data_IF_736142556002
#
_entry.id   IF_736142556002
#
_cell.length_a   1.000
_cell.length_b   1.000
_cell.length_c   1.000
_cell.angle_alpha   90.00
_cell.angle_beta   90.00
_cell.angle_gamma   90.00
#
_symmetry.space_group_name_H-M   'P 1'
#
loop_
_entity.id
_entity.type
_entity.pdbx_description
1 polymer ?
#
# COMPACT_ATOMS: atom_id res chain seq x y z
N UNK A 1 84.62 11.26 -55.42
CA UNK A 1 83.74 11.15 -54.81
C UNK A 1 82.44 11.67 -54.52
N UNK A 2 81.17 10.83 -54.73
CA UNK A 2 79.92 11.83 -54.77
C UNK A 2 79.02 10.96 -53.89
N UNK A 3 78.95 12.42 -53.17
CA UNK A 3 78.51 12.38 -51.54
C UNK A 3 76.69 12.21 -52.41
N UNK A 4 76.63 11.32 -51.62
CA UNK A 4 75.18 10.79 -51.97
C UNK A 4 74.08 11.56 -50.69
N UNK A 5 73.56 12.88 -51.41
CA UNK A 5 72.85 13.07 -50.72
C UNK A 5 71.29 12.54 -50.38
N UNK A 6 70.40 11.95 -49.51
CA UNK A 6 69.83 11.72 -49.27
C UNK A 6 68.18 12.31 -49.69
N UNK A 7 67.83 11.33 -50.24
CA UNK A 7 66.87 12.66 -50.91
C UNK A 7 65.42 12.97 -49.68
N UNK A 8 65.47 14.25 -50.11
CA UNK A 8 64.84 14.91 -48.91
C UNK A 8 63.47 14.67 -49.05
N UNK A 9 62.45 13.34 -49.98
CA UNK A 9 61.18 12.73 -49.79
C UNK A 9 60.68 12.37 -48.73
N UNK A 10 61.72 11.73 -47.54
CA UNK A 10 61.43 11.50 -46.88
C UNK A 10 60.86 12.30 -45.72
N UNK A 11 60.93 13.57 -45.52
CA UNK A 11 60.25 14.42 -44.93
C UNK A 11 58.88 14.28 -44.88
N UNK A 12 58.22 14.31 -43.89
CA UNK A 12 56.28 14.18 -43.79
C UNK A 12 56.00 15.56 -43.85
N UNK A 13 56.06 16.32 -44.98
CA UNK A 13 55.21 17.16 -45.59
C UNK A 13 53.98 16.93 -45.81
N UNK A 14 53.24 16.33 -45.39
CA UNK A 14 51.75 15.73 -45.27
C UNK A 14 51.97 14.79 -44.49
N UNK A 15 51.90 14.95 -43.29
CA UNK A 15 51.49 14.99 -42.36
C UNK A 15 49.78 15.74 -41.94
N UNK A 16 49.14 14.99 -42.45
CA UNK A 16 47.41 16.16 -42.30
C UNK A 16 47.27 15.54 -40.76
N UNK A 17 47.11 16.65 -40.01
CA UNK A 17 46.89 16.30 -38.55
C UNK A 17 45.70 15.57 -38.38
N UNK A 18 45.61 14.36 -37.89
CA UNK A 18 44.37 13.40 -37.75
C UNK A 18 43.13 14.31 -36.42
N UNK A 19 42.12 15.03 -37.05
CA UNK A 19 42.07 15.49 -36.34
C UNK A 19 40.97 14.27 -35.54
N UNK A 20 40.98 14.19 -34.55
CA UNK A 20 40.87 13.17 -33.45
C UNK A 20 39.17 13.47 -33.67
N UNK A 21 38.43 12.41 -33.82
CA UNK A 21 36.72 12.66 -33.99
C UNK A 21 36.28 13.04 -32.86
N UNK A 22 35.09 13.89 -33.25
CA UNK A 22 34.18 14.61 -32.26
C UNK A 22 33.80 13.89 -31.24
N UNK A 23 33.81 13.79 -30.15
CA UNK A 23 33.09 12.77 -28.93
C UNK A 23 32.01 12.44 -29.30
N UNK A 24 32.15 10.95 -30.11
CA UNK A 24 31.37 9.97 -30.17
C UNK A 24 30.31 9.86 -28.83
N UNK A 25 28.99 10.59 -29.08
CA UNK A 25 27.61 10.63 -27.69
C UNK A 25 27.62 9.01 -27.61
N UNK A 26 27.92 8.51 -25.97
CA UNK A 26 27.61 7.48 -25.57
C UNK A 26 25.83 7.47 -25.92
N UNK A 27 25.04 8.54 -25.67
CA UNK A 27 23.70 8.11 -26.08
C UNK A 27 23.09 7.59 -27.77
N UNK A 28 22.56 7.02 -27.56
CA UNK A 28 21.93 6.73 -28.61
C UNK A 28 21.29 7.19 -29.54
N UNK A 29 20.81 7.73 -30.69
CA UNK A 29 20.31 9.13 -30.87
C UNK A 29 19.78 8.60 -32.32
N UNK A 30 19.47 7.55 -32.79
CA UNK A 30 18.86 7.01 -33.74
C UNK A 30 17.49 7.25 -33.14
N UNK A 31 16.53 7.45 -33.93
CA UNK A 31 14.53 7.95 -34.20
C UNK A 31 14.26 6.67 -33.48
N UNK A 32 14.00 5.25 -33.74
CA UNK A 32 13.69 3.98 -33.45
C UNK A 32 14.68 4.40 -31.28
N UNK A 33 15.72 4.59 -30.81
CA UNK A 33 15.72 4.52 -29.34
C UNK A 33 14.71 5.75 -28.98
N UNK A 34 14.67 6.91 -29.52
CA UNK A 34 13.33 7.74 -28.97
C UNK A 34 11.96 7.21 -28.86
N UNK A 35 12.05 6.29 -29.70
CA UNK A 35 10.06 5.79 -29.90
C UNK A 35 10.54 4.78 -28.60
N UNK A 36 11.48 4.10 -28.20
CA UNK A 36 11.66 2.90 -27.13
C UNK A 36 11.48 3.69 -25.94
N UNK A 37 12.19 4.73 -25.48
CA UNK A 37 12.42 5.91 -24.74
C UNK A 37 11.38 6.01 -23.98
N UNK A 38 10.24 6.56 -25.27
CA UNK A 38 8.42 7.12 -24.73
C UNK A 38 8.31 6.14 -24.57
N UNK A 39 8.06 4.60 -24.64
CA UNK A 39 7.03 4.06 -24.53
C UNK A 39 7.75 3.24 -23.00
N UNK A 40 8.90 2.90 -22.91
CA UNK A 40 9.44 2.54 -21.90
C UNK A 40 8.76 3.23 -20.75
N UNK A 41 9.35 4.75 -20.93
CA UNK A 41 8.72 6.25 -19.60
C UNK A 41 7.36 5.70 -19.64
N UNK A 42 6.78 5.99 -20.30
CA UNK A 42 4.80 5.43 -20.27
C UNK A 42 4.63 4.87 -19.29
N UNK A 43 5.46 3.42 -19.99
CA UNK A 43 5.18 2.05 -18.66
C UNK A 43 5.51 2.20 -17.62
N UNK A 44 6.75 2.82 -17.28
CA UNK A 44 7.47 2.91 -15.81
C UNK A 44 6.53 4.53 -15.36
N UNK A 45 5.92 5.18 -15.89
CA UNK A 45 4.75 6.31 -14.90
C UNK A 45 3.60 5.30 -14.79
N UNK A 46 3.32 4.23 -15.53
CA UNK A 46 1.86 3.67 -15.76
C UNK A 46 2.09 2.85 -13.95
N UNK A 47 3.25 2.15 -14.16
CA UNK A 47 3.75 1.04 -12.45
C UNK A 47 3.89 2.36 -11.68
N UNK A 48 4.30 3.44 -12.24
CA UNK A 48 4.33 4.35 -10.80
C UNK A 48 3.39 4.49 -9.95
N UNK A 49 2.20 4.67 -10.81
CA UNK A 49 0.94 5.31 -10.37
C UNK A 49 0.24 4.35 -9.91
N UNK A 50 0.15 2.93 -10.54
CA UNK A 50 -0.39 2.00 -9.82
C UNK A 50 0.09 1.34 -8.80
N UNK A 51 1.45 1.72 -8.01
CA UNK A 51 1.86 1.17 -7.44
C UNK A 51 1.63 2.08 -6.18
N UNK A 52 1.82 3.62 -6.61
CA UNK A 52 1.42 4.72 -5.52
C UNK A 52 -0.04 4.20 -5.11
N UNK A 53 -0.99 4.04 -6.00
CA UNK A 53 -2.34 4.28 -5.79
C UNK A 53 -2.73 2.92 -4.19
N UNK A 54 -1.71 1.71 -4.53
CA UNK A 54 -2.22 0.74 -4.03
C UNK A 54 -1.23 0.75 -2.21
N UNK A 55 0.16 1.83 -2.69
CA UNK A 55 0.49 2.41 -1.19
C UNK A 55 -0.57 3.77 -0.70
N UNK A 56 -1.04 4.11 -1.45
CA UNK A 56 -1.77 5.22 -0.80
C UNK A 56 -2.92 4.25 -0.28
N UNK A 57 -3.96 3.75 -0.92
CA UNK A 57 -5.02 2.43 -0.38
C UNK A 57 -4.59 1.77 1.05
N UNK A 58 -3.44 1.44 0.88
CA UNK A 58 -2.96 0.72 2.21
C UNK A 58 -2.48 1.95 3.50
N UNK A 59 -2.58 3.27 3.24
CA UNK A 59 -1.95 4.44 4.13
C UNK A 59 -3.03 4.49 5.75
N UNK A 60 -4.57 4.43 5.09
CA UNK A 60 -5.41 3.71 6.51
C UNK A 60 -4.84 2.43 7.47
N UNK A 61 -4.69 1.90 6.34
CA UNK A 61 -4.56 0.30 7.28
C UNK A 61 -3.30 0.25 8.27
N UNK A 62 -2.08 0.72 8.14
CA UNK A 62 -1.38 0.97 8.65
C UNK A 62 -1.74 2.11 9.62
N UNK A 63 -2.32 3.07 9.75
CA UNK A 63 -2.45 4.04 10.66
C UNK A 63 -3.18 3.26 11.86
N UNK A 64 -4.77 2.62 10.89
CA UNK A 64 -5.20 1.74 12.19
C UNK A 64 -4.27 1.12 12.97
N UNK A 65 -3.71 0.05 12.16
CA UNK A 65 -2.96 -0.85 12.90
C UNK A 65 -1.92 -0.08 14.08
N UNK A 66 -1.43 0.96 13.73
CA UNK A 66 -0.62 1.71 14.52
C UNK A 66 -1.69 2.37 16.04
N UNK A 67 -2.42 3.10 15.76
CA UNK A 67 -3.35 3.23 16.62
C UNK A 67 -3.68 2.18 17.22
N UNK A 68 -4.52 0.75 17.09
CA UNK A 68 -4.53 -0.48 18.06
C UNK A 68 -3.53 -0.63 18.36
N UNK A 69 -2.09 -0.65 18.48
CA UNK A 69 -1.19 -0.95 18.64
C UNK A 69 -0.89 -0.11 19.87
N UNK A 70 -0.90 1.00 19.92
CA UNK A 70 -0.77 2.03 21.11
C UNK A 70 -1.47 2.03 21.50
N UNK A 71 -3.43 1.67 21.57
CA UNK A 71 -4.34 1.10 22.79
C UNK A 71 -3.93 0.03 23.18
N UNK A 72 -3.22 -0.90 23.01
CA UNK A 72 -2.42 -2.17 23.17
C UNK A 72 -1.36 -1.42 24.58
N UNK A 73 -0.46 -0.85 24.27
CA UNK A 73 0.36 -0.48 24.62
C UNK A 73 -0.08 0.39 26.05
N UNK A 74 -1.31 1.08 25.99
CA UNK A 74 -1.69 1.53 27.13
C UNK A 74 -2.09 0.81 27.98
N UNK A 75 -2.90 -0.11 27.42
CA UNK A 75 -3.16 -1.68 28.23
C UNK A 75 -2.11 -1.69 29.66
N UNK A 76 -1.07 -1.72 29.20
CA UNK A 76 -0.14 -2.63 30.05
C UNK A 76 0.14 -1.46 31.23
N UNK A 77 -0.36 -0.26 31.32
CA UNK A 77 0.04 1.29 31.83
C UNK A 77 -0.55 1.74 32.72
N UNK A 78 -2.76 1.18 32.45
CA UNK A 78 -3.49 1.90 33.08
C UNK A 78 -4.54 0.76 32.95
N UNK A 79 -4.16 0.75 34.22
CA UNK A 79 -5.64 -0.62 34.48
C UNK A 79 -7.15 0.13 34.68
N UNK A 80 -7.55 0.86 33.61
CA UNK A 80 -8.85 1.27 33.12
C UNK A 80 -9.68 0.57 31.76
N UNK A 81 -10.11 -0.35 31.57
CA UNK A 81 -10.25 -1.15 30.58
C UNK A 81 -11.80 -0.86 30.10
N UNK A 82 -12.86 0.16 30.57
CA UNK A 82 -13.96 1.07 30.21
C UNK A 82 -13.45 1.86 28.59
N UNK A 83 -12.58 2.18 28.58
CA UNK A 83 -12.59 3.91 27.80
C UNK A 83 -11.48 3.07 26.42
N UNK A 84 -10.98 1.87 26.48
CA UNK A 84 -10.22 1.44 25.60
C UNK A 84 -11.45 0.69 24.59
N UNK A 85 -12.37 -0.02 25.09
CA UNK A 85 -13.43 -0.54 24.49
C UNK A 85 -13.54 0.42 23.38
N UNK A 86 -14.24 1.31 23.81
CA UNK A 86 -14.52 2.91 22.81
C UNK A 86 -13.62 2.77 22.01
N UNK A 87 -12.69 3.33 22.40
CA UNK A 87 -11.31 3.93 21.28
C UNK A 87 -10.95 2.62 20.21
N UNK A 88 -11.24 1.60 20.68
CA UNK A 88 -11.16 -0.01 19.73
C UNK A 88 -12.72 0.41 18.82
N UNK A 89 -13.67 0.82 19.02
CA UNK A 89 -14.53 0.38 18.52
C UNK A 89 -14.69 1.58 17.31
N UNK A 90 -14.05 2.68 17.84
CA UNK A 90 -14.00 3.96 17.47
C UNK A 90 -13.35 3.86 15.92
N UNK A 91 -12.52 2.99 16.57
CA UNK A 91 -10.97 2.51 15.46
C UNK A 91 -11.70 1.64 14.39
N UNK A 92 -12.37 0.49 14.78
CA UNK A 92 -12.64 0.22 13.63
C UNK A 92 -13.70 0.67 12.88
N UNK A 93 -14.64 1.62 13.40
CA UNK A 93 -15.90 2.12 12.93
C UNK A 93 -15.06 3.05 11.84
N UNK A 94 -14.32 3.68 12.14
CA UNK A 94 -13.67 4.42 11.07
C UNK A 94 -13.36 3.56 9.85
N UNK A 95 -12.72 2.55 10.21
CA UNK A 95 -11.91 1.98 8.89
C UNK A 95 -13.48 1.32 8.22
N UNK A 96 -14.22 0.49 8.87
CA UNK A 96 -15.57 0.40 7.92
C UNK A 96 -15.83 1.59 7.13
N UNK A 97 -16.00 3.19 7.54
CA UNK A 97 -16.90 3.96 7.23
C UNK A 97 -15.95 4.44 6.04
N UNK A 98 -14.55 4.58 6.14
CA UNK A 98 -13.82 4.44 4.92
C UNK A 98 -14.08 3.57 3.84
N UNK A 99 -13.86 2.01 4.13
CA UNK A 99 -14.18 1.21 3.11
C UNK A 99 -15.72 1.49 2.87
N UNK A 100 -16.52 1.59 3.11
CA UNK A 100 -18.04 2.02 2.57
C UNK A 100 -18.63 3.23 3.48
N UNK A 101 -18.67 4.57 2.99
CA UNK A 101 -18.98 5.62 3.62
C UNK A 101 -20.52 5.35 4.03
N UNK A 102 -21.71 4.67 3.17
CA UNK A 102 -22.75 3.91 3.66
C UNK A 102 -23.08 3.19 5.00
N UNK A 103 -21.99 2.92 5.81
CA UNK A 103 -21.80 1.99 6.95
C UNK A 103 -21.44 2.86 8.12
N UNK A 104 -21.50 4.15 7.52
CA UNK A 104 -21.31 5.29 8.98
C UNK A 104 -22.39 5.07 10.20
N UNK A 105 -23.51 4.44 9.81
CA UNK A 105 -24.46 4.36 10.43
C UNK A 105 -24.57 3.19 11.34
N UNK A 106 -23.83 2.40 11.05
CA UNK A 106 -24.10 1.12 11.40
C UNK A 106 -23.74 0.82 12.93
N UNK A 107 -24.10 0.16 13.65
CA UNK A 107 -24.42 -0.22 14.82
C UNK A 107 -24.37 -1.33 15.52
N UNK A 108 -24.12 -2.18 16.70
CA UNK A 108 -24.76 -2.66 17.03
C UNK A 108 -24.44 -4.34 16.68
N UNK A 109 -24.95 -5.53 16.38
CA UNK A 109 -24.90 -6.47 15.84
C UNK A 109 -24.64 -6.93 14.15
N UNK A 110 -25.33 -5.66 13.87
CA UNK A 110 -25.46 -5.27 11.89
C UNK A 110 -24.01 -4.54 11.81
N UNK A 111 -22.95 -4.43 12.61
CA UNK A 111 -21.51 -3.71 12.59
C UNK A 111 -20.40 -4.76 13.21
N UNK A 112 -21.20 -5.76 13.57
CA UNK A 112 -20.00 -6.80 13.67
C UNK A 112 -20.54 -8.11 12.05
N UNK A 113 -21.79 -7.73 11.62
CA UNK A 113 -21.59 -8.94 10.43
C UNK A 113 -21.44 -7.91 9.33
N UNK A 114 -20.93 -6.79 9.13
CA UNK A 114 -20.30 -5.88 8.23
C UNK A 114 -18.75 -5.94 8.55
N UNK A 115 -18.17 -6.05 9.33
CA UNK A 115 -16.70 -6.84 9.93
C UNK A 115 -16.46 -8.15 9.44
N UNK A 116 -17.43 -8.91 9.36
CA UNK A 116 -17.02 -10.57 8.81
C UNK A 116 -17.43 -10.22 7.24
N UNK A 117 -17.86 -9.44 6.67
CA UNK A 117 -18.42 -9.30 5.45
C UNK A 117 -16.92 -8.81 4.49
N UNK A 118 -16.16 -8.15 5.47
CA UNK A 118 -14.92 -7.82 4.92
C UNK A 118 -13.78 -8.43 5.28
N UNK A 119 -13.88 -9.39 6.17
CA UNK A 119 -12.97 -10.44 6.65
C UNK A 119 -12.66 -11.51 5.72
N UNK A 120 -11.08 -11.59 5.33
CA UNK A 120 -10.61 -12.47 4.45
C UNK A 120 -10.24 -14.19 5.04
N UNK A 121 -10.11 -13.56 6.35
CA UNK A 121 -9.64 -14.99 6.94
C UNK A 121 -10.79 -15.33 7.84
N UNK A 122 -10.86 -16.97 8.35
CA UNK A 122 -12.01 -17.29 9.49
C UNK A 122 -11.75 -16.49 10.82
N UNK A 123 -11.67 -15.50 10.92
CA UNK A 123 -11.68 -14.37 11.75
C UNK A 123 -13.57 -13.54 11.94
N UNK A 124 -14.14 -14.04 12.77
CA UNK A 124 -15.44 -14.01 13.13
C UNK A 124 -15.37 -13.35 14.33
N UNK A 125 -16.45 -11.89 13.67
CA UNK A 125 -16.56 -10.72 14.90
C UNK A 125 -17.97 -11.29 15.69
N UNK A 126 -18.88 -11.99 14.95
CA UNK A 126 -20.35 -12.65 15.17
C UNK A 126 -19.99 -13.59 16.14
N UNK A 127 -18.74 -13.74 16.70
CA UNK A 127 -18.82 -14.93 18.08
C UNK A 127 -19.05 -14.09 19.27
N UNK A 128 -19.01 -14.93 20.27
CA UNK A 128 -19.43 -14.45 21.99
C UNK A 128 -18.86 -13.55 22.24
N UNK A 129 -17.42 -13.34 22.36
CA UNK A 129 -16.22 -12.13 22.41
C UNK A 129 -16.77 -10.78 21.45
N UNK A 130 -17.33 -11.13 20.26
CA UNK A 130 -17.91 -9.58 19.87
C UNK A 130 -19.48 -9.34 19.91
N UNK A 131 -19.98 -9.80 20.15
CA UNK A 131 -21.42 -9.47 20.86
C UNK A 131 -21.37 -8.99 22.01
N UNK A 132 -20.59 -10.03 23.30
CA UNK A 132 -19.86 -9.13 24.66
C UNK A 132 -19.17 -7.34 24.28
N UNK A 133 -18.26 -7.90 23.21
CA UNK A 133 -18.10 -6.18 23.11
C UNK A 133 -19.23 -5.86 22.92
N UNK A 134 -19.87 -5.61 21.59
CA UNK A 134 -21.10 -4.89 21.66
C UNK A 134 -21.91 -4.12 23.00
N UNK A 135 -22.08 -5.59 23.53
CA UNK A 135 -23.23 -5.21 24.84
C UNK A 135 -22.13 -4.07 25.99
N UNK A 136 -20.54 -4.50 26.22
CA UNK A 136 -20.16 -3.59 26.78
C UNK A 136 -19.86 -2.24 26.46
N UNK A 137 -20.24 -1.77 25.32
CA UNK A 137 -20.61 -0.15 24.85
C UNK A 137 -21.44 0.32 25.05
N UNK A 138 -22.59 -0.55 25.43
CA UNK A 138 -23.80 0.24 25.80
C UNK A 138 -24.28 -0.06 27.56
N UNK A 139 -23.96 -1.10 27.80
CA UNK A 139 -24.29 -1.18 29.81
C UNK A 139 -22.46 -1.93 30.09
N UNK A 140 -22.48 -0.42 30.52
CA UNK A 140 -21.02 -1.03 31.83
C UNK A 140 -20.94 -2.33 32.40
N UNK A 141 -21.87 -2.63 32.99
CA UNK A 141 -22.15 -3.77 33.71
C UNK A 141 -21.93 -5.13 32.86
N UNK A 142 -21.86 -5.33 31.75
CA UNK A 142 -20.86 -6.71 30.54
C UNK A 142 -19.52 -5.96 30.64
N UNK A 143 -18.79 -5.13 31.06
CA UNK A 143 -17.25 -4.68 30.66
C UNK A 143 -16.31 -5.93 30.58
N UNK A 144 -15.77 -6.17 29.70
CA UNK A 144 -15.00 -7.58 28.77
C UNK A 144 -13.52 -7.10 30.27
N UNK A 145 -13.33 -8.76 30.45
CA UNK A 145 -11.88 -8.72 31.14
C UNK A 145 -10.78 -8.28 30.71
N UNK A 146 -9.79 -8.13 31.19
CA UNK A 146 -8.56 -7.67 30.73
C UNK A 146 -8.54 -8.57 29.46
N UNK A 147 -8.50 -10.19 30.09
CA UNK A 147 -7.73 -11.10 28.83
C UNK A 147 -8.48 -11.00 27.52
N UNK A 148 -10.11 -10.86 28.02
CA UNK A 148 -11.13 -10.93 26.67
C UNK A 148 -10.89 -9.25 25.72
N UNK A 149 -10.38 -8.29 26.59
CA UNK A 149 -9.99 -7.37 25.41
C UNK A 149 -8.53 -7.47 25.02
N UNK A 150 -7.78 -8.18 25.66
CA UNK A 150 -6.43 -8.76 24.95
C UNK A 150 -7.13 -9.45 23.27
N UNK A 151 -7.77 -10.66 23.70
CA UNK A 151 -7.51 -11.43 23.04
C UNK A 151 -9.05 -10.51 21.80
N UNK A 152 -9.44 -9.61 22.07
CA UNK A 152 -10.15 -8.74 21.26
C UNK A 152 -9.63 -7.76 20.31
N UNK A 153 -7.91 -6.86 20.89
CA UNK A 153 -7.13 -6.60 20.05
C UNK A 153 -6.10 -7.41 19.02
N UNK A 154 -5.98 -8.32 19.97
CA UNK A 154 -4.94 -9.90 18.49
C UNK A 154 -6.25 -9.47 17.31
N UNK A 155 -7.67 -9.96 17.80
CA UNK A 155 -8.84 -9.87 16.48
C UNK A 155 -8.82 -8.71 15.92
N UNK A 156 -8.85 -7.71 16.12
CA UNK A 156 -8.93 -6.27 15.14
C UNK A 156 -7.59 -5.93 14.51
N UNK A 157 -6.49 -6.43 15.21
CA UNK A 157 -5.24 -6.37 14.42
C UNK A 157 -5.36 -7.29 13.35
N UNK A 158 -5.19 -8.83 13.19
CA UNK A 158 -5.14 -9.48 12.71
C UNK A 158 -6.26 -9.21 11.31
N UNK A 159 -7.75 -8.63 11.34
CA UNK A 159 -8.50 -7.96 10.80
C UNK A 159 -8.15 -6.90 10.21
N UNK A 160 -7.72 -6.32 10.55
CA UNK A 160 -7.12 -4.90 9.93
C UNK A 160 -5.77 -5.48 8.88
N UNK A 161 -5.20 -6.58 9.55
CA UNK A 161 -4.03 -7.03 8.46
C UNK A 161 -4.31 -7.78 7.67
N UNK A 162 -5.76 -8.20 7.19
CA UNK A 162 -6.28 -9.30 6.47
C UNK A 162 -7.02 -9.07 5.68
N UNK A 163 -8.31 -8.05 5.84
CA UNK A 163 -9.45 -7.83 5.55
C UNK A 163 -9.41 -6.80 3.48
N UNK A 164 -9.81 -7.52 3.08
CA UNK A 164 -9.87 -6.70 1.96
C UNK A 164 -11.66 -6.53 1.30
N UNK A 165 -11.27 -5.49 0.58
CA UNK A 165 -12.35 -5.03 -0.35
C UNK A 165 -12.89 -6.22 -1.17
N UNK A 166 -14.38 -6.34 -0.38
CA UNK A 166 -15.26 -7.72 -1.63
C UNK A 166 -14.97 -7.21 -3.25
N UNK A 167 -14.35 -7.99 -3.73
CA UNK A 167 -14.61 -7.98 -5.10
C UNK A 167 -16.00 -8.07 -5.83
N UNK A 168 -16.77 -7.26 -6.20
CA UNK A 168 -17.71 -6.87 -6.32
C UNK A 168 -18.02 -7.36 -7.99
N UNK A 169 -18.15 -8.94 -7.94
CA UNK A 169 -18.43 -9.33 -9.15
C UNK A 169 -19.52 -8.40 -9.73
N UNK A 170 -18.66 -8.25 -10.86
CA UNK A 170 -19.69 -7.46 -11.64
C UNK A 170 -20.54 -8.34 -12.52
N UNK A 171 -21.20 -9.26 -11.72
CA UNK A 171 -22.23 -10.04 -12.58
C UNK A 171 -23.21 -8.78 -13.89
N UNK A 172 -22.30 -8.78 -14.84
CA UNK A 172 -22.52 -8.59 -15.85
C UNK A 172 -24.49 -8.99 -16.41
N UNK A 173 -25.47 -7.78 -16.37
CA UNK A 173 -26.59 -7.91 -16.75
C UNK A 173 -26.71 -7.87 -17.88
N UNK A 174 -26.30 -8.35 -18.59
CA UNK A 174 -27.17 -8.92 -19.87
C UNK A 174 -28.31 -8.81 -20.34
N UNK A 175 -28.58 -7.77 -20.62
CA UNK A 175 -30.18 -7.37 -20.87
C UNK A 175 -29.95 -7.94 -22.41
N UNK A 176 -30.70 -8.99 -22.37
CA UNK A 176 -30.79 -9.64 -23.62
C UNK A 176 -32.11 -8.38 -24.17
N UNK A 177 -31.80 -7.99 -25.69
CA UNK A 177 -33.46 -7.33 -25.88
C UNK A 177 -33.62 -8.63 -26.77
#
# INVERSE_FOLDING_TARGET
>A
MSIHEPPSSYMLRKMSEVTVPDHVSWFPQTIGWKIVAVILAVFIVYQAVQWSKKWWGNRYRREAIALVGLLQNSMDKQNTPPLLNYDLFEVMKAVLTYLNSNKANVFDEAFLVDLDYYSTSDVLFHDELGQKWIRSLVQQKHALSSQELAELIVLCQQWLADHAEPQVEQKGEKHAV
#
